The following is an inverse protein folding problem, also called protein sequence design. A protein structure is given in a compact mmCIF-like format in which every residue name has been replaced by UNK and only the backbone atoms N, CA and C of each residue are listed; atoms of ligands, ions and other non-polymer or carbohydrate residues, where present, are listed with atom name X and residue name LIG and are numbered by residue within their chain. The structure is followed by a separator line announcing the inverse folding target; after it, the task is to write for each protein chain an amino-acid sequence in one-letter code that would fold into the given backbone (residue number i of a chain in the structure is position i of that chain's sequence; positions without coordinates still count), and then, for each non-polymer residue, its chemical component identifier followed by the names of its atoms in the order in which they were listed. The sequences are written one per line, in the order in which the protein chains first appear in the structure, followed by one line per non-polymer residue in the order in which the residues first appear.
data_IF_875364018296
#
_entry.id   IF_875364018296
#
_cell.length_a   1.000
_cell.length_b   1.000
_cell.length_c   1.000
_cell.angle_alpha   90.00
_cell.angle_beta   90.00
_cell.angle_gamma   90.00
#
_symmetry.space_group_name_H-M   'P 1'
#
loop_
_entity.id
_entity.type
_entity.pdbx_description
1 polymer ?
#
# COMPACT_ATOMS: atom_id res chain seq x y z
N UNK A 1 13.69 8.16 -2.00
CA UNK A 1 13.18 8.11 -2.83
C UNK A 1 12.94 6.71 -4.10
N UNK A 2 12.24 6.83 -5.24
CA UNK A 2 11.96 5.89 -5.59
C UNK A 2 11.77 5.81 -7.24
N UNK A 3 11.92 5.30 -8.26
CA UNK A 3 11.94 5.50 -9.71
C UNK A 3 11.49 4.01 -10.72
N UNK A 4 11.64 4.56 -11.76
CA UNK A 4 11.56 3.32 -12.63
C UNK A 4 12.84 2.51 -13.30
N UNK A 5 14.33 2.63 -12.62
CA UNK A 5 15.35 2.31 -12.20
C UNK A 5 15.35 1.05 -11.15
N UNK A 6 13.89 0.80 -10.63
CA UNK A 6 13.38 -0.15 -9.67
C UNK A 6 14.34 -0.23 -8.83
N UNK A 7 14.86 1.04 -8.27
CA UNK A 7 15.51 1.52 -6.96
C UNK A 7 14.71 2.51 -5.57
N UNK A 8 15.04 1.78 -4.81
CA UNK A 8 14.91 2.81 -3.48
C UNK A 8 16.10 3.44 -2.59
N UNK A 9 16.40 4.63 -3.12
CA UNK A 9 17.24 5.17 -2.17
C UNK A 9 16.92 6.07 -1.29
N UNK A 10 17.72 5.95 0.00
CA UNK A 10 17.37 6.86 0.99
C UNK A 10 18.41 7.46 1.26
N UNK A 11 18.26 9.60 0.92
CA UNK A 11 18.86 10.46 1.03
C UNK A 11 18.93 11.12 2.27
N UNK A 12 20.23 11.42 3.04
CA UNK A 12 20.71 12.45 3.61
C UNK A 12 20.65 13.65 3.19
N UNK A 13 19.91 14.66 3.98
CA UNK A 13 19.33 16.13 3.23
C UNK A 13 20.55 16.53 3.47
N UNK A 14 20.66 16.85 4.82
CA UNK A 14 22.12 17.28 5.41
C UNK A 14 23.32 16.91 4.82
N UNK A 15 23.55 16.16 4.55
CA UNK A 15 24.94 15.29 4.13
C UNK A 15 24.99 15.55 2.72
N UNK A 16 23.63 15.80 1.72
CA UNK A 16 23.68 15.99 0.38
C UNK A 16 23.68 15.00 -0.11
N UNK A 17 23.92 13.50 -0.09
CA UNK A 17 24.29 12.70 -0.32
C UNK A 17 23.24 11.13 -0.12
N UNK A 18 23.57 10.21 -0.90
CA UNK A 18 22.38 9.03 -0.89
C UNK A 18 23.23 8.22 0.36
N UNK A 19 22.77 7.80 1.35
CA UNK A 19 23.27 7.04 2.26
C UNK A 19 23.09 5.66 1.97
N UNK A 20 21.80 5.60 1.32
CA UNK A 20 21.82 3.51 0.96
C UNK A 20 21.08 3.48 -0.50
N UNK A 21 21.05 2.46 -1.14
CA UNK A 21 20.19 2.03 -2.13
C UNK A 21 19.85 0.87 -2.29
N UNK A 22 18.70 0.35 -2.54
CA UNK A 22 17.82 -1.05 -2.52
C UNK A 22 17.81 -1.54 -3.79
N UNK A 23 17.75 -2.34 -4.83
CA UNK A 23 16.75 -2.63 -5.59
C UNK A 23 15.96 -3.65 -5.55
N UNK A 24 14.62 -3.32 -5.84
CA UNK A 24 13.56 -4.12 -6.09
C UNK A 24 12.76 -4.28 -6.89
N UNK A 25 12.57 -5.42 -7.62
CA UNK A 25 12.06 -5.74 -8.69
C UNK A 25 10.63 -5.24 -8.85
N UNK A 26 10.44 -4.51 -10.23
CA UNK A 26 9.31 -3.92 -10.92
C UNK A 26 9.42 -1.97 -10.28
N UNK A 27 9.13 -1.33 -11.76
CA UNK A 27 9.51 0.13 -10.97
C UNK A 27 8.77 0.73 -9.80
N UNK A 28 9.13 1.49 -9.07
CA UNK A 28 8.39 1.94 -7.66
C UNK A 28 7.35 3.86 -8.25
N UNK A 29 6.47 2.94 -7.97
CA UNK A 29 5.10 3.66 -8.31
C UNK A 29 4.46 4.79 -7.26
N UNK A 30 5.04 4.73 -6.24
CA UNK A 30 4.44 5.19 -4.94
C UNK A 30 5.28 4.75 -3.61
N UNK A 31 5.72 5.49 -2.87
CA UNK A 31 6.15 5.35 -1.51
C UNK A 31 5.56 6.18 -0.43
N UNK A 32 4.83 5.80 0.83
CA UNK A 32 4.50 6.20 2.02
C UNK A 32 5.01 5.97 2.81
N UNK A 33 5.49 6.82 4.02
CA UNK A 33 6.29 6.15 5.48
C UNK A 33 4.82 6.32 6.11
N UNK A 34 5.16 5.47 7.24
CA UNK A 34 4.22 5.12 8.06
C UNK A 34 4.33 6.39 9.49
N UNK A 35 2.60 6.60 9.05
CA UNK A 35 2.58 7.57 10.45
C UNK A 35 2.73 7.41 11.50
N UNK A 36 2.39 6.05 11.95
CA UNK A 36 2.80 5.42 13.51
C UNK A 36 4.08 5.12 13.54
N UNK A 37 4.78 4.74 12.73
CA UNK A 37 6.70 4.39 13.12
C UNK A 37 7.23 5.57 11.16
N UNK A 38 8.41 5.81 12.00
CA UNK A 38 8.96 6.67 10.75
C UNK A 38 10.10 5.53 10.29
N UNK A 39 10.26 4.45 10.46
CA UNK A 39 10.84 3.71 10.44
C UNK A 39 10.30 2.56 9.12
N UNK A 40 9.37 2.51 9.15
CA UNK A 40 8.38 1.56 8.37
C UNK A 40 7.99 2.42 7.18
N UNK A 41 8.38 2.06 5.95
CA UNK A 41 7.64 2.52 4.47
C UNK A 41 7.04 1.11 3.58
N UNK A 42 5.69 1.73 3.58
CA UNK A 42 5.01 1.11 2.03
C UNK A 42 5.36 1.40 0.55
N UNK A 43 5.65 0.37 -0.09
CA UNK A 43 6.32 1.14 -1.17
C UNK A 43 4.96 -0.03 -2.65
N UNK A 44 4.83 0.88 -3.09
CA UNK A 44 3.95 0.38 -4.63
C UNK A 44 4.78 0.17 -5.59
N UNK A 45 4.66 -0.74 -5.84
CA UNK A 45 5.40 -1.80 -7.12
C UNK A 45 4.34 -1.60 -8.56
N UNK A 46 5.08 -1.16 -9.79
CA UNK A 46 3.71 -1.84 -11.18
C UNK A 46 4.62 -3.14 -11.23
N UNK A 47 3.75 -3.92 -11.10
CA UNK A 47 3.66 -5.60 -11.18
C UNK A 47 2.16 -6.24 -11.09
N UNK A 48 2.25 -7.79 -11.47
CA UNK A 48 0.93 -7.90 -12.11
C UNK A 48 0.87 -8.50 -10.32
N UNK A 49 1.58 -8.94 -9.22
CA UNK A 49 1.35 -9.90 -8.31
C UNK A 49 2.43 -8.95 -6.96
N UNK A 50 1.76 -8.52 -5.64
CA UNK A 50 3.00 -8.50 -5.03
C UNK A 50 3.14 -6.90 -4.91
N UNK A 51 2.52 -5.95 -5.45
CA UNK A 51 2.56 -5.07 -5.81
C UNK A 51 2.92 -3.93 -4.55
N UNK A 52 2.88 -3.89 -3.18
CA UNK A 52 3.39 -3.56 -2.19
C UNK A 52 4.77 -4.27 -1.84
N UNK A 53 5.24 -3.54 -0.76
CA UNK A 53 6.18 -3.93 0.07
C UNK A 53 6.12 -3.16 1.36
N UNK A 54 6.25 -3.73 2.82
CA UNK A 54 6.60 -3.32 3.67
C UNK A 54 8.09 -3.50 3.96
N UNK A 55 9.04 -1.86 3.94
CA UNK A 55 10.40 -2.00 4.23
C UNK A 55 10.75 -1.32 6.00
N UNK A 56 11.47 -1.56 6.07
CA UNK A 56 12.34 -0.84 7.70
C UNK A 56 13.35 -0.54 7.21
N UNK A 57 13.63 0.71 7.30
CA UNK A 57 15.30 1.53 6.95
C UNK A 57 15.71 1.51 8.14
N UNK A 58 15.98 0.28 9.33
CA UNK A 58 16.90 0.47 10.10
C UNK A 58 17.63 -1.01 10.03
N UNK A 59 17.33 -1.55 9.43
CA UNK A 59 17.52 -3.31 8.69
C UNK A 59 18.50 -2.78 7.63
N UNK A 60 19.70 -3.63 7.39
CA UNK A 60 20.37 -3.88 6.33
C UNK A 60 19.70 -3.90 5.02
N UNK A 61 20.25 -4.01 3.90
CA UNK A 61 19.72 -3.85 2.16
C UNK A 61 18.55 -5.29 2.20
N UNK A 62 19.71 -6.38 2.73
CA UNK A 62 19.52 -7.89 2.56
C UNK A 62 18.17 -8.07 3.16
N UNK A 63 17.70 -7.83 4.73
CA UNK A 63 16.63 -7.88 5.82
C UNK A 63 15.77 -7.00 5.80
N UNK A 64 15.96 -5.70 4.83
CA UNK A 64 14.67 -4.48 4.94
C UNK A 64 13.31 -4.72 4.69
N UNK A 65 13.18 -5.61 3.47
CA UNK A 65 11.88 -6.47 2.97
C UNK A 65 11.60 -6.77 4.12
N UNK A 66 10.51 -6.28 4.57
CA UNK A 66 10.12 -7.56 5.83
C UNK A 66 8.55 -8.49 5.44
N UNK A 67 7.97 -7.56 4.56
CA UNK A 67 6.55 -8.82 3.71
C UNK A 67 6.21 -7.71 1.98
N UNK A 68 5.79 -8.99 1.14
CA UNK A 68 5.59 -8.50 0.16
C UNK A 68 3.97 -8.86 -0.07
N UNK A 69 3.16 -8.14 -0.70
CA UNK A 69 2.02 -8.14 -0.25
C UNK A 69 1.00 -8.00 -1.50
N UNK A 70 -0.14 -8.09 -1.61
CA UNK A 70 -1.48 -7.06 -3.17
C UNK A 70 -1.93 -8.24 -3.25
N UNK A 71 -2.74 -8.24 -4.87
CA UNK A 71 -3.93 -9.11 -5.46
C UNK A 71 -3.09 -9.15 -6.60
N UNK A 72 -3.72 -10.27 -7.44
CA UNK A 72 -3.39 -10.67 -9.05
C UNK A 72 -3.99 -9.67 -9.89
N UNK A 73 -3.65 -9.22 -10.61
CA UNK A 73 -3.79 -7.98 -11.43
C UNK A 73 -3.15 -8.66 -12.75
N UNK A 74 -4.56 -8.59 -13.90
CA UNK A 74 -4.01 -9.27 -15.30
C UNK A 74 -2.34 -8.45 -16.02
N UNK A 75 -2.72 -7.01 -15.65
CA UNK A 75 -1.60 -6.49 -16.18
C UNK A 75 -0.61 -5.75 -15.04
N UNK A 76 0.40 -5.23 -15.34
CA UNK A 76 1.52 -3.97 -13.96
C UNK A 76 0.62 -3.34 -13.62
N UNK A 77 0.28 -3.32 -12.46
CA UNK A 77 -0.33 -2.12 -11.32
C UNK A 77 -0.01 -1.00 -11.51
N UNK A 78 -0.77 0.11 -12.48
CA UNK A 78 -0.75 1.53 -13.39
C UNK A 78 0.18 2.49 -12.09
N UNK A 79 0.50 3.15 -12.31
CA UNK A 79 1.59 4.40 -11.81
C UNK A 79 0.28 5.15 -11.21
N UNK A 80 -0.77 5.36 -12.02
CA UNK A 80 -2.02 6.71 -11.51
C UNK A 80 -3.06 5.46 -10.30
N UNK A 81 -2.49 4.41 -10.20
CA UNK A 81 -3.26 3.42 -9.08
C UNK A 81 -2.28 3.67 -7.73
N UNK A 82 -3.38 4.29 -6.60
CA UNK A 82 -2.32 5.05 -5.57
C UNK A 82 -3.18 4.10 -4.33
N UNK A 83 -2.22 3.66 -3.63
CA UNK A 83 -2.67 2.74 -2.20
C UNK A 83 -2.48 3.81 -1.47
N UNK A 84 -3.18 3.59 0.09
CA UNK A 84 -2.93 4.24 1.15
C UNK A 84 -2.64 3.54 2.33
N UNK A 85 -2.11 4.17 3.71
CA UNK A 85 -2.10 3.73 4.87
C UNK A 85 -2.54 4.34 5.67
N UNK A 86 -3.52 3.66 6.24
CA UNK A 86 -3.95 4.38 7.48
C UNK A 86 -3.08 4.48 8.66
N UNK A 87 -3.59 5.88 9.62
CA UNK A 87 -2.93 6.31 10.76
C UNK A 87 -2.41 5.33 12.08
N UNK A 88 -2.78 4.11 11.70
CA UNK A 88 -2.87 2.98 12.62
C UNK A 88 -1.98 2.51 12.08
N UNK A 89 -1.29 2.75 10.90
CA UNK A 89 0.53 2.08 10.49
C UNK A 89 0.22 0.48 10.06
N UNK A 90 -0.94 -0.06 10.11
CA UNK A 90 -1.25 -1.52 9.64
C UNK A 90 -2.33 -1.87 8.52
N UNK A 91 -3.27 -0.87 8.78
CA UNK A 91 -4.32 -1.08 7.86
C UNK A 91 -3.66 -0.06 6.04
N UNK A 92 -3.83 -1.12 5.13
CA UNK A 92 -3.57 -0.32 3.65
C UNK A 92 -5.02 -0.30 3.04
N UNK A 93 -4.79 0.13 2.13
CA UNK A 93 -6.09 0.38 0.98
C UNK A 93 -5.61 0.21 -0.80
N UNK A 94 -6.17 -0.13 -1.33
CA UNK A 94 -6.14 0.46 -2.70
C UNK A 94 -7.18 -0.07 -3.54
N UNK A 95 -7.21 0.37 -4.51
CA UNK A 95 -8.22 0.12 -5.63
C UNK A 95 -7.66 -0.92 -6.68
N UNK A 96 -8.98 -1.76 -6.59
CA UNK A 96 -8.68 -2.72 -8.46
C UNK A 96 -8.68 -1.83 -9.46
N UNK A 97 -7.69 -2.32 -10.38
CA UNK A 97 -7.42 -1.54 -11.60
C UNK A 97 -8.91 -2.21 -12.78
N UNK A 98 -8.97 -3.74 -12.23
CA UNK A 98 -10.26 -4.23 -13.44
C UNK A 98 -11.26 -4.44 -12.71
N UNK A 99 -11.24 -4.22 -11.41
CA UNK A 99 -12.60 -4.44 -10.32
C UNK A 99 -13.03 -3.05 -9.54
N UNK A 100 -14.63 -2.85 -9.81
CA UNK A 100 -14.76 -2.00 -9.06
C UNK A 100 -14.60 -2.14 -7.76
N UNK A 101 -13.69 -2.68 -6.97
CA UNK A 101 -12.75 -2.73 -5.75
C UNK A 101 -11.96 -2.25 -4.96
N UNK A 102 -12.20 -1.48 -3.57
CA UNK A 102 -11.15 -1.22 -2.87
C UNK A 102 -11.17 -2.30 -1.95
N UNK A 103 -9.51 -2.94 -2.20
CA UNK A 103 -8.96 -4.19 -1.62
C UNK A 103 -8.20 -3.37 -0.47
N UNK A 104 -8.41 -3.86 1.34
CA UNK A 104 -7.56 -3.67 2.32
C UNK A 104 -7.32 -4.66 3.16
N UNK A 105 -5.92 -4.62 3.11
CA UNK A 105 -4.87 -5.41 3.99
C UNK A 105 -4.67 -5.35 5.52
N UNK A 106 -5.18 -6.24 6.55
CA UNK A 106 -4.33 -5.90 7.86
C UNK A 106 -3.35 -6.37 8.20
N UNK A 107 -2.28 -5.95 8.25
CA UNK A 107 -0.75 -6.42 8.07
C UNK A 107 -0.69 -7.08 9.25
N UNK A 108 -1.54 -6.97 10.42
CA UNK A 108 -1.32 -7.92 11.45
C UNK A 108 -1.91 -9.53 10.93
N UNK A 109 -3.16 -9.41 10.36
CA UNK A 109 -3.09 -10.98 10.17
C UNK A 109 -2.23 -11.77 9.52
N UNK A 110 -2.17 -13.25 9.84
CA UNK A 110 -1.19 -14.11 9.14
C UNK A 110 -2.01 -14.51 7.42
N UNK A 111 -1.06 -14.19 6.86
CA UNK A 111 -1.35 -14.69 5.14
C UNK A 111 -2.10 -13.18 4.52
N UNK A 112 -1.41 -11.81 4.95
CA UNK A 112 -1.79 -10.89 4.36
C UNK A 112 -1.09 -11.25 3.21
N UNK A 113 -0.04 -11.66 3.24
CA UNK A 113 0.78 -11.87 1.63
C UNK A 113 0.36 -12.32 1.04
N UNK A 114 -1.02 -13.90 1.27
CA UNK A 114 -1.41 -14.43 0.37
C UNK A 114 -3.01 -14.12 -0.21
N UNK A 115 -3.52 -13.02 0.63
CA UNK A 115 -4.80 -12.79 0.55
C UNK A 115 -5.32 -11.50 0.76
N UNK A 116 -5.84 -10.30 0.29
CA UNK A 116 -6.98 -9.21 0.63
C UNK A 116 -7.21 -9.78 1.94
N UNK A 117 -7.55 -8.90 3.42
CA UNK A 117 -8.10 -9.35 3.83
C UNK A 117 -9.86 -8.87 4.09
N UNK A 118 -10.27 -7.83 3.54
CA UNK A 118 -11.29 -7.88 2.35
C UNK A 118 -11.45 -6.52 1.98
N UNK A 119 -12.77 -6.86 0.76
CA UNK A 119 -13.68 -6.10 -0.41
C UNK A 119 -14.73 -5.30 0.02
N UNK A 120 -14.26 -3.93 -0.32
CA UNK A 120 -15.66 -3.32 -0.78
C UNK A 120 -15.77 -3.10 -2.17
N UNK A 121 -17.20 -3.28 -2.84
CA UNK A 121 -17.37 -2.90 -4.08
C UNK A 121 -17.59 -1.37 -3.82
N UNK A 122 -17.52 -0.80 -4.51
CA UNK A 122 -17.93 0.86 -5.28
C UNK A 122 -18.55 0.32 -6.14
N UNK A 123 -19.60 0.87 -6.20
CA UNK A 123 -20.96 0.82 -7.59
C UNK A 123 -20.41 1.49 -8.71
N UNK A 124 -21.08 1.61 -9.62
CA UNK A 124 -20.68 2.33 -11.07
C UNK A 124 -19.10 2.27 -11.34
N UNK A 125 -18.43 1.67 -10.79
CA UNK A 125 -17.53 2.77 -10.94
C UNK A 125 -16.08 1.72 -11.41
N UNK A 126 -15.90 1.32 -12.44
CA UNK A 126 -14.66 0.17 -13.60
C UNK A 126 -13.23 0.19 -12.97
N UNK A 127 -12.75 1.22 -12.45
CA UNK A 127 -11.41 1.44 -11.72
C UNK A 127 -11.39 2.55 -11.20
N UNK A 128 -10.77 2.16 -9.50
CA UNK A 128 -10.35 3.27 -8.62
C UNK A 128 -8.85 3.79 -8.54
N UNK A 129 -8.68 4.74 -9.15
CA UNK A 129 -7.55 4.94 -9.54
C UNK A 129 -6.86 5.44 -7.96
N UNK A 130 -7.87 6.04 -7.00
CA UNK A 130 -7.12 6.78 -5.48
C UNK A 130 -7.81 5.87 -4.44
N UNK A 131 -7.49 5.86 -3.21
CA UNK A 131 -8.08 5.10 -1.96
C UNK A 131 -7.41 5.67 -1.33
N UNK A 132 -8.09 7.08 -0.07
CA UNK A 132 -7.36 7.78 1.01
C UNK A 132 -7.85 7.88 2.06
N UNK A 133 -7.36 7.43 3.46
CA UNK A 133 -7.88 7.20 4.57
C UNK A 133 -8.02 9.11 5.13
N UNK A 134 -8.94 9.44 5.55
CA UNK A 134 -9.34 11.19 5.58
C UNK A 134 -8.81 11.23 7.00
N UNK A 135 -7.67 12.11 7.50
CA UNK A 135 -7.11 12.26 8.52
C UNK A 135 -7.81 12.42 9.66
N UNK A 136 -8.74 11.95 11.06
CA UNK A 136 -9.22 12.31 12.04
C UNK A 136 -10.41 11.87 11.71
N UNK A 137 -11.01 10.98 10.87
CA UNK A 137 -11.88 10.67 10.38
C UNK A 137 -12.56 9.41 9.80
N UNK A 138 -13.32 8.49 10.54
CA UNK A 138 -13.65 6.84 10.13
C UNK A 138 -14.13 7.16 8.87
N UNK A 139 -13.55 7.70 7.80
CA UNK A 139 -14.04 7.51 6.38
C UNK A 139 -12.96 7.96 5.22
N UNK A 140 -12.84 7.08 4.39
CA UNK A 140 -12.05 6.71 2.98
C UNK A 140 -13.09 7.33 2.22
N UNK A 141 -12.04 8.31 1.19
CA UNK A 141 -12.19 8.57 -0.01
C UNK A 141 -11.84 7.81 -1.48
N UNK A 142 -12.84 7.49 -2.14
CA UNK A 142 -11.87 7.10 -3.24
C UNK A 142 -12.15 7.84 -4.50
N UNK A 143 -11.50 7.48 -5.45
CA UNK A 143 -11.32 8.18 -6.86
C UNK A 143 -11.39 7.44 -8.11
N UNK A 144 -12.25 7.55 -9.20
CA UNK A 144 -12.64 6.46 -10.19
C UNK A 144 -11.54 7.56 -11.61
N UNK A 145 -11.17 6.33 -12.59
CA UNK A 145 -10.60 6.36 -13.76
C UNK A 145 -11.76 7.55 -14.49
N UNK A 146 -13.36 7.14 -14.07
CA UNK A 146 -14.57 8.00 -14.84
C UNK A 146 -14.84 9.33 -14.06
N UNK A 147 -14.13 10.10 -12.99
CA UNK A 147 -14.21 11.13 -12.12
C UNK A 147 -15.98 10.70 -11.39
N UNK A 148 -15.63 9.65 -10.98
CA UNK A 148 -16.76 9.58 -9.83
C UNK A 148 -15.69 9.79 -8.83
N UNK A 149 -16.05 9.89 -7.31
CA UNK A 149 -15.44 9.98 -6.15
C UNK A 149 -16.53 9.38 -5.36
N UNK A 150 -16.37 8.71 -4.26
CA UNK A 150 -16.93 8.20 -3.57
C UNK A 150 -16.50 8.20 -2.14
N UNK A 151 -17.64 8.26 -0.81
CA UNK A 151 -16.71 8.14 0.64
C UNK A 151 -17.63 6.82 1.30
N UNK A 152 -16.61 6.08 2.06
CA UNK A 152 -16.64 5.05 2.72
C UNK A 152 -16.36 5.76 4.15
N UNK A 153 -17.47 5.38 4.49
CA UNK A 153 -17.27 5.10 6.59
C UNK A 153 -17.20 3.75 6.61
N UNK A 154 -16.34 3.95 7.97
CA UNK A 154 -15.89 2.33 8.49
C UNK A 154 -15.83 2.61 9.64
N UNK A 155 -15.34 1.38 10.39
CA UNK A 155 -14.88 1.61 11.62
C UNK A 155 -13.86 0.51 11.82
N UNK A 156 -13.27 0.68 12.74
CA UNK A 156 -11.72 -0.13 12.51
C UNK A 156 -11.81 -0.45 14.18
N UNK A 157 -12.18 -2.21 14.62
CA UNK A 157 -12.18 -3.04 15.30
C UNK A 157 -10.14 -2.66 16.10
N UNK A 158 -10.10 -2.18 17.47
CA UNK A 158 -9.30 -1.91 18.21
C UNK A 158 -8.97 -2.99 18.78
N UNK A 159 -7.66 -3.76 19.31
CA UNK A 159 -7.47 -5.13 19.98
C UNK A 159 -8.17 -6.84 19.50
N UNK A 160 -8.92 -6.59 18.60
CA UNK A 160 -9.01 -8.27 17.95
C UNK A 160 -7.40 -8.69 16.98
N UNK A 161 -7.06 -10.33 17.80
CA UNK A 161 -6.13 -10.10 16.90
C UNK A 161 -7.06 -11.37 16.51
N UNK A 162 -7.47 -11.42 15.36
CA UNK A 162 -7.97 -12.19 14.28
C UNK A 162 -7.72 -13.85 14.13
N UNK A 163 -7.09 -14.09 15.29
CA UNK A 163 -6.53 -15.83 15.23
C UNK A 163 -7.56 -16.34 13.82
N UNK A 164 -7.72 -16.61 12.57
CA UNK A 164 -7.80 -17.67 12.02
C UNK A 164 -7.32 -18.86 11.57
N UNK A 165 -7.34 -19.85 12.37
CA UNK A 165 -7.05 -21.00 12.50
C UNK A 165 -7.12 -21.53 10.98
N UNK A 166 -6.13 -22.60 10.79
CA UNK A 166 -6.19 -23.36 9.44
C UNK A 166 -7.01 -22.87 8.45
#
# INVERSE_FOLDING_TARGET
MGGQDERISVFDIQKGTVIRTNRSTGKICQIIQSNLNPNIILTTRSLQNDQFQIYDLRESDDKAIKLKFGQNEKDNLSRYVKADMHKNGYMVACGGQETAKVNFWDLRYCGVSSRVSFSVDVPKTPKILVSMFIPGQDTMVTASSTRYMNWLDYSVRKDEIIKEFE
#
